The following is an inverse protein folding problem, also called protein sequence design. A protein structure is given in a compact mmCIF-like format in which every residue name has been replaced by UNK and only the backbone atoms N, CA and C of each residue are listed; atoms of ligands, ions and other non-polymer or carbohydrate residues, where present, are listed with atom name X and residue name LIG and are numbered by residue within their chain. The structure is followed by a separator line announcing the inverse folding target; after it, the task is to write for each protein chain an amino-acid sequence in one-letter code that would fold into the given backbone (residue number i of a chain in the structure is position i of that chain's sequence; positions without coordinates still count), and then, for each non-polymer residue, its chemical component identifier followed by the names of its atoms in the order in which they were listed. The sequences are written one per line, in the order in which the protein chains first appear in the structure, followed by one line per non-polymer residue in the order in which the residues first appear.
data_IF_939724053289
#
_entry.id   IF_939724053289
#
_cell.length_a   1.000
_cell.length_b   1.000
_cell.length_c   1.000
_cell.angle_alpha   90.00
_cell.angle_beta   90.00
_cell.angle_gamma   90.00
#
_symmetry.space_group_name_H-M   'P 1'
#
loop_
_entity.id
_entity.type
_entity.pdbx_description
1 polymer ?
#
# COMPACT_ATOMS: atom_id res chain seq x y z
N UNK A 1 18.50 -12.59 -16.44
CA UNK A 1 17.07 -12.14 -15.26
C UNK A 1 18.22 -12.48 -13.68
N UNK A 2 17.76 -11.79 -12.99
CA UNK A 2 18.54 -11.67 -11.71
C UNK A 2 17.22 -11.36 -11.09
N UNK A 3 17.41 -12.87 -10.20
CA UNK A 3 16.26 -13.14 -9.16
C UNK A 3 16.13 -11.74 -8.03
N UNK A 4 15.01 -10.99 -7.73
CA UNK A 4 14.43 -10.17 -6.84
C UNK A 4 13.77 -10.65 -5.46
N UNK A 5 15.03 -11.16 -4.52
CA UNK A 5 14.49 -11.61 -3.02
C UNK A 5 14.39 -10.68 -2.36
N UNK A 6 12.51 -10.48 -2.57
CA UNK A 6 12.04 -10.05 -0.80
C UNK A 6 12.40 -10.51 0.42
N UNK A 7 12.89 -9.89 1.42
CA UNK A 7 12.82 -9.86 2.64
C UNK A 7 11.76 -9.27 3.70
N UNK A 8 11.53 -9.46 4.15
CA UNK A 8 11.13 -8.86 5.27
C UNK A 8 11.84 -9.04 6.43
N UNK A 9 11.99 -7.36 7.26
CA UNK A 9 12.86 -7.05 8.17
C UNK A 9 12.12 -6.10 9.37
N UNK A 10 11.16 -6.49 10.05
CA UNK A 10 10.16 -5.66 11.22
C UNK A 10 9.32 -5.29 10.44
N UNK A 11 8.73 -3.86 9.89
CA UNK A 11 8.10 -3.61 9.55
C UNK A 11 8.91 -2.81 7.79
N UNK A 12 10.08 -2.90 7.99
CA UNK A 12 10.26 -2.71 6.42
C UNK A 12 10.53 -3.90 5.46
N UNK A 13 10.48 -3.02 4.26
CA UNK A 13 10.50 -4.49 2.74
C UNK A 13 12.02 -4.12 2.25
N UNK A 14 12.43 -4.92 2.63
CA UNK A 14 14.33 -5.06 2.02
C UNK A 14 14.66 -6.28 0.75
N UNK A 15 14.49 -4.93 0.06
CA UNK A 15 14.85 -5.82 -1.63
C UNK A 15 16.42 -6.18 -1.87
N UNK A 16 16.65 -7.12 -2.21
CA UNK A 16 18.19 -7.76 -2.97
C UNK A 16 18.01 -7.10 -4.50
N UNK A 17 18.77 -6.52 -4.38
CA UNK A 17 19.34 -5.85 -6.12
C UNK A 17 20.21 -5.94 -6.65
N UNK A 18 20.76 -6.92 -7.44
CA UNK A 18 21.94 -6.59 -8.33
C UNK A 18 22.16 -5.36 -9.51
N UNK A 19 22.72 -4.53 -9.19
CA UNK A 19 22.52 -3.65 -10.53
C UNK A 19 24.14 -3.75 -11.04
N UNK A 20 24.74 -4.18 -12.45
CA UNK A 20 25.74 -4.49 -12.53
C UNK A 20 26.62 -5.22 -11.81
N UNK A 21 27.64 -4.99 -11.44
CA UNK A 21 28.01 -6.28 -10.74
C UNK A 21 28.13 -6.04 -9.46
N UNK A 22 27.11 -4.78 -8.50
CA UNK A 22 27.09 -4.37 -6.82
C UNK A 22 26.28 -4.96 -6.44
N UNK A 23 25.92 -5.29 -5.59
CA UNK A 23 24.75 -5.66 -4.47
C UNK A 23 24.55 -4.82 -3.81
N UNK A 24 23.13 -4.42 -4.31
CA UNK A 24 22.09 -3.12 -3.66
C UNK A 24 21.27 -3.36 -2.65
N UNK A 25 21.24 -2.68 -1.54
CA UNK A 25 20.09 -3.23 -0.53
C UNK A 25 19.29 -2.04 -0.55
N UNK A 26 18.32 -2.04 -0.92
CA UNK A 26 17.40 -0.86 -0.70
C UNK A 26 16.13 -1.33 -0.08
N UNK A 27 16.15 -0.28 0.94
CA UNK A 27 14.71 -0.11 1.50
C UNK A 27 13.44 0.29 1.70
N UNK A 28 12.96 -1.08 0.68
CA UNK A 28 11.60 -0.47 0.26
C UNK A 28 10.57 0.69 1.67
N UNK A 29 9.47 1.16 0.60
CA UNK A 29 8.87 1.85 1.43
C UNK A 29 8.08 0.99 2.75
N UNK A 30 8.18 1.53 4.42
CA UNK A 30 7.39 0.97 5.28
C UNK A 30 6.12 0.67 5.61
N UNK A 31 5.90 -0.86 5.49
CA UNK A 31 4.22 -1.26 5.75
C UNK A 31 3.76 -0.95 6.80
N UNK A 32 2.48 -0.08 6.89
CA UNK A 32 2.11 0.38 7.73
C UNK A 32 1.02 -0.55 8.31
N UNK A 33 -0.18 -1.54 7.43
CA UNK A 33 -0.86 -2.09 7.52
C UNK A 33 -1.45 -2.91 6.40
N UNK A 34 -1.79 -4.24 6.77
CA UNK A 34 -1.86 -5.21 5.59
C UNK A 34 -3.59 -5.20 5.89
N UNK A 35 -4.40 -5.67 4.78
CA UNK A 35 -6.14 -6.05 5.03
C UNK A 35 -6.36 -6.41 4.03
N UNK A 36 -6.62 -8.05 4.28
CA UNK A 36 -7.58 -8.86 3.10
C UNK A 36 -8.89 -9.14 2.98
N UNK A 37 -8.67 -9.17 1.87
CA UNK A 37 -10.42 -9.45 1.82
C UNK A 37 -11.06 -8.23 1.92
N UNK A 38 -11.14 -7.29 1.62
CA UNK A 38 -11.38 -5.51 2.32
C UNK A 38 -12.54 -5.31 1.06
N UNK A 39 -13.35 -4.60 1.13
CA UNK A 39 -13.93 -3.64 0.60
C UNK A 39 -13.36 -2.30 0.16
N UNK A 40 -13.68 -2.08 -1.39
CA UNK A 40 -13.46 -0.71 -2.21
C UNK A 40 -14.62 -0.63 -3.03
N UNK A 41 -14.80 1.24 -2.77
CA UNK A 41 -16.01 1.98 -3.34
C UNK A 41 -15.65 3.12 -3.86
N UNK A 42 -15.67 3.56 -4.83
CA UNK A 42 -16.20 4.93 -5.33
C UNK A 42 -16.69 6.00 -4.64
N UNK A 43 -16.19 6.87 -3.41
CA UNK A 43 -17.25 7.61 -2.98
C UNK A 43 -16.39 9.46 -3.61
N UNK A 44 -17.38 10.37 -3.64
CA UNK A 44 -16.99 12.02 -4.15
C UNK A 44 -15.69 11.80 -4.67
N UNK A 45 -15.28 11.46 -5.94
CA UNK A 45 -13.92 11.78 -6.54
C UNK A 45 -12.96 10.99 -6.82
N UNK A 46 -13.03 10.35 -5.47
CA UNK A 46 -12.34 9.33 -4.62
C UNK A 46 -12.58 7.90 -3.82
N UNK A 47 -11.94 7.52 -3.60
CA UNK A 47 -12.15 5.88 -3.36
C UNK A 47 -12.06 5.52 -1.34
N UNK A 48 -12.64 4.96 -1.04
CA UNK A 48 -12.83 4.35 0.32
C UNK A 48 -12.47 3.01 0.11
N UNK A 49 -11.64 2.61 1.21
CA UNK A 49 -11.49 0.74 1.70
C UNK A 49 -11.57 0.79 3.26
N UNK A 50 -12.20 0.00 3.44
CA UNK A 50 -12.76 -0.67 4.67
C UNK A 50 -11.56 -1.41 5.43
N UNK A 51 -10.92 -0.64 6.21
CA UNK A 51 -9.77 -1.38 7.50
C UNK A 51 -10.60 -2.12 8.32
N UNK A 52 -11.49 -2.66 8.10
CA UNK A 52 -12.12 -3.42 9.17
C UNK A 52 -11.98 -3.24 10.96
N UNK A 53 -11.81 -2.27 10.71
CA UNK A 53 -11.96 -1.45 12.45
C UNK A 53 -10.29 -1.11 13.33
N UNK A 54 -9.33 -1.67 12.09
CA UNK A 54 -7.63 -1.28 12.22
C UNK A 54 -7.79 0.10 12.72
N UNK A 55 -6.80 0.47 13.34
CA UNK A 55 -6.11 2.32 14.14
C UNK A 55 -5.00 1.83 13.49
N UNK A 56 -4.97 3.30 12.50
CA UNK A 56 -3.75 3.43 11.76
C UNK A 56 -3.43 5.13 11.52
N UNK A 57 -2.56 6.12 11.78
CA UNK A 57 -2.25 7.28 11.53
C UNK A 57 -1.89 7.12 10.09
N UNK A 58 -3.22 7.66 9.41
CA UNK A 58 -3.50 7.98 8.19
C UNK A 58 -2.98 8.89 7.33
N UNK A 59 -2.58 9.85 8.47
CA UNK A 59 -1.23 11.06 7.63
C UNK A 59 0.09 10.30 7.69
N UNK A 60 0.26 9.65 7.90
CA UNK A 60 1.58 8.34 7.35
C UNK A 60 1.38 7.54 6.15
N UNK A 61 0.28 7.66 5.69
CA UNK A 61 0.31 6.64 4.72
C UNK A 61 0.62 7.74 3.66
N UNK A 62 1.27 6.85 2.32
CA UNK A 62 1.85 7.69 1.13
C UNK A 62 1.90 6.99 0.09
N UNK A 63 1.81 5.45 0.12
CA UNK A 63 1.54 4.61 -0.44
C UNK A 63 0.26 3.53 -0.51
N UNK A 64 0.07 2.88 -1.60
CA UNK A 64 -1.16 1.48 -1.65
C UNK A 64 -0.32 0.84 -2.51
N UNK A 65 -0.44 -0.97 -2.01
CA UNK A 65 -0.31 -1.61 -2.92
C UNK A 65 -2.08 -2.22 -2.77
N UNK A 66 -2.57 -2.78 -3.92
CA UNK A 66 -3.79 -3.53 -4.05
C UNK A 66 -3.72 -4.44 -5.09
N UNK A 67 -3.68 -5.85 -4.54
CA UNK A 67 -3.71 -6.95 -5.09
C UNK A 67 -2.25 -7.67 -5.64
N UNK A 68 -1.56 -6.97 -4.78
CA UNK A 68 -0.07 -7.32 -4.69
C UNK A 68 0.45 -6.88 -6.01
N UNK A 69 -0.65 -5.51 -6.61
CA UNK A 69 0.29 -4.83 -7.69
C UNK A 69 1.33 -3.94 -7.68
N UNK A 70 1.37 -3.39 -8.27
CA UNK A 70 2.79 -1.94 -7.96
C UNK A 70 2.58 -1.68 -6.57
N UNK A 71 3.44 -0.85 -6.62
CA UNK A 71 3.04 0.91 -5.31
C UNK A 71 2.54 1.67 -5.84
N UNK A 72 1.48 2.42 -5.51
CA UNK A 72 1.18 3.54 -6.08
C UNK A 72 0.42 4.61 -5.11
N UNK A 73 1.10 5.53 -5.41
CA UNK A 73 1.23 7.06 -4.53
C UNK A 73 -0.12 7.56 -4.79
N UNK A 74 -0.38 7.93 -3.57
CA UNK A 74 -2.00 8.48 -3.19
C UNK A 74 -1.62 9.82 -2.10
N UNK A 75 -3.24 10.31 -1.96
CA UNK A 75 -3.32 11.07 -0.85
C UNK A 75 -4.37 9.78 -0.08
N UNK A 76 -4.41 9.79 1.41
CA UNK A 76 -4.48 9.70 2.38
C UNK A 76 -5.74 10.33 3.30
N UNK A 77 -6.86 10.15 3.73
CA UNK A 77 -7.38 10.80 4.83
C UNK A 77 -8.74 10.20 5.46
N UNK A 78 -9.13 10.33 6.85
CA UNK A 78 -9.51 9.30 7.26
C UNK A 78 -10.91 10.12 7.46
N UNK A 79 -12.06 9.13 6.42
CA UNK A 79 -13.56 9.97 6.01
C UNK A 79 -13.71 9.21 7.23
N UNK A 80 -13.83 7.93 8.19
CA UNK A 80 -14.70 7.70 9.22
C UNK A 80 -13.89 6.39 10.05
N UNK A 81 -14.00 6.27 11.20
CA UNK A 81 -13.36 4.93 12.00
C UNK A 81 -13.27 3.89 11.04
N UNK A 82 -12.48 3.19 10.51
CA UNK A 82 -12.53 2.08 9.93
C UNK A 82 -12.55 2.27 8.45
N UNK A 83 -12.29 3.57 8.29
CA UNK A 83 -12.89 3.59 6.26
C UNK A 83 -11.68 4.68 6.13
N UNK A 84 -10.48 3.83 5.20
CA UNK A 84 -9.74 5.38 4.93
C UNK A 84 -10.18 5.66 3.45
N UNK A 85 -10.18 6.99 3.44
CA UNK A 85 -10.31 7.68 1.49
C UNK A 85 -9.06 7.72 0.86
N UNK A 86 -9.21 7.75 -0.24
CA UNK A 86 -7.62 7.57 -1.38
C UNK A 86 -8.36 8.74 -2.40
N UNK A 87 -7.23 9.66 -2.64
CA UNK A 87 -7.39 10.44 -3.57
C UNK A 87 -5.80 10.79 -4.24
N UNK A 88 -5.89 10.91 -5.63
CA UNK A 88 -4.58 11.47 -6.26
C UNK A 88 -4.33 10.78 -7.63
N UNK A 89 -4.66 9.56 -7.40
CA UNK A 89 -5.23 8.84 -8.65
C UNK A 89 -6.31 7.88 -9.07
N UNK A 90 -6.45 7.23 -10.37
CA UNK A 90 -7.55 6.50 -10.66
C UNK A 90 -7.17 4.99 -9.95
N UNK A 91 -8.41 4.46 -9.55
CA UNK A 91 -8.05 3.14 -8.96
C UNK A 91 -9.74 2.49 -9.29
N UNK A 92 -9.92 3.20 -10.00
CA UNK A 92 -11.61 2.22 -10.55
C UNK A 92 -11.53 0.63 -10.55
N UNK A 93 -9.90 0.36 -11.06
CA UNK A 93 -9.91 -0.89 -11.89
C UNK A 93 -10.16 -2.24 -10.41
N UNK A 94 -9.92 -1.20 -9.31
CA UNK A 94 -10.18 -2.26 -7.66
C UNK A 94 -11.06 -2.12 -7.01
N UNK A 95 -12.16 -1.18 -7.94
CA UNK A 95 -13.34 -1.28 -7.18
C UNK A 95 -14.13 -2.50 -7.03
N UNK A 96 -14.37 -3.17 -5.68
CA UNK A 96 -14.79 -4.65 -5.45
C UNK A 96 -14.16 -5.51 -4.06
N UNK A 97 -13.89 -6.36 -3.80
CA UNK A 97 -13.23 -7.08 -2.88
C UNK A 97 -11.95 -7.19 -2.97
N UNK A 98 -10.97 -6.50 -2.18
CA UNK A 98 -9.25 -6.15 -2.72
C UNK A 98 -8.66 -6.85 -1.50
N UNK A 99 -7.74 -7.13 -1.99
CA UNK A 99 -6.31 -7.19 -0.64
C UNK A 99 -5.41 -5.68 -0.72
N UNK A 100 -5.24 -4.95 0.48
CA UNK A 100 -4.82 -3.59 0.21
C UNK A 100 -3.48 -3.77 1.07
N UNK A 101 -2.53 -3.06 0.92
CA UNK A 101 -1.29 -2.70 1.69
C UNK A 101 -0.82 -1.09 2.31
N UNK A 102 -0.78 -1.07 2.97
CA UNK A 102 -1.01 0.99 3.34
C UNK A 102 1.04 1.14 3.53
N UNK A 103 1.42 1.54 2.98
CA UNK A 103 2.67 2.16 3.69
C UNK A 103 3.03 3.61 3.64
N UNK A 104 4.14 3.89 4.66
CA UNK A 104 4.97 5.02 4.62
C UNK A 104 5.80 5.34 4.13
N UNK A 105 6.50 6.68 3.50
CA UNK A 105 7.96 7.12 2.98
C UNK A 105 8.70 5.78 3.35
#
# INVERSE_FOLDING_TARGET
MRDRVRIMLGSREIVKRYIGDRLVWSSGPSLLLEVLNTRMWQYWGGYNIDIKGNDIKVAAIRYVQLNNSRLIRIQADMYNRGVIYLTGTNLREYIGTVNVKFYRE
#
